data_IF_692900953975
#
_entry.id   IF_692900953975
#
_cell.length_a   1.000
_cell.length_b   1.000
_cell.length_c   1.000
_cell.angle_alpha   90.00
_cell.angle_beta   90.00
_cell.angle_gamma   90.00
#
_symmetry.space_group_name_H-M   'P 1'
#
loop_
_entity.id
_entity.type
_entity.pdbx_description
1 polymer ?
#
# COMPACT_ATOMS: atom_id res chain seq x y z
N UNK A 1 -7.00 -30.38 -4.00
CA UNK A 1 -6.14 -29.14 -3.63
C UNK A 1 -6.75 -28.34 -3.43
N UNK A 2 -6.19 -27.44 -1.81
CA UNK A 2 -6.90 -26.33 -1.41
C UNK A 2 -6.26 -24.94 -2.53
N UNK A 3 -7.16 -24.01 -2.40
CA UNK A 3 -6.92 -22.83 -3.22
C UNK A 3 -7.53 -21.56 -2.73
N UNK A 4 -7.20 -20.65 -3.33
CA UNK A 4 -7.53 -19.21 -2.22
C UNK A 4 -9.08 -18.69 -3.38
N UNK A 5 -10.02 -18.15 -2.59
CA UNK A 5 -10.81 -17.71 -3.16
C UNK A 5 -11.28 -16.28 -2.58
N UNK A 6 -11.92 -15.72 -3.43
CA UNK A 6 -12.31 -14.61 -2.82
C UNK A 6 -13.93 -14.23 -2.56
N UNK A 7 -13.95 -13.79 -1.26
CA UNK A 7 -15.28 -13.52 -0.26
C UNK A 7 -15.26 -12.24 -0.58
N UNK A 8 -14.68 -11.53 0.29
CA UNK A 8 -15.27 -10.36 0.41
C UNK A 8 -13.78 -9.08 -0.07
N UNK A 9 -14.47 -7.73 -0.49
CA UNK A 9 -12.94 -6.93 -0.79
C UNK A 9 -12.02 -6.98 0.43
N UNK A 10 -10.92 -7.70 -0.40
CA UNK A 10 -9.48 -7.62 0.20
C UNK A 10 -9.81 -8.64 1.55
N UNK A 11 -10.55 -9.88 1.35
CA UNK A 11 -10.92 -10.67 2.08
C UNK A 11 -10.28 -12.16 1.17
N UNK A 12 -9.78 -12.67 1.31
CA UNK A 12 -9.43 -14.27 0.44
C UNK A 12 -9.60 -15.73 1.98
N UNK A 13 -10.74 -16.65 1.63
CA UNK A 13 -10.31 -17.76 1.93
C UNK A 13 -10.17 -19.44 1.42
N UNK A 14 -9.82 -20.09 2.32
CA UNK A 14 -9.54 -21.09 1.85
C UNK A 14 -10.45 -22.17 0.96
N UNK A 15 -10.51 -22.32 -0.61
CA UNK A 15 -11.83 -23.42 -1.20
C UNK A 15 -10.96 -24.40 -1.06
N UNK A 16 -11.82 -25.33 0.00
CA UNK A 16 -10.93 -27.10 0.17
C UNK A 16 -11.80 -28.08 -0.43
N UNK A 17 -11.68 -29.16 -0.86
CA UNK A 17 -12.27 -29.90 -1.12
C UNK A 17 -13.07 -31.06 -0.64
N UNK A 18 -12.42 -31.61 0.84
CA UNK A 18 -12.57 -31.35 1.91
C UNK A 18 -13.22 -31.19 3.14
N UNK A 19 -13.68 -31.50 4.11
CA UNK A 19 -14.35 -31.06 5.31
C UNK A 19 -12.73 -31.12 6.04
N UNK A 20 -12.52 -29.79 7.19
CA UNK A 20 -11.61 -29.57 8.28
C UNK A 20 -12.21 -28.98 9.17
N UNK A 21 -11.54 -28.73 10.39
CA UNK A 21 -11.71 -28.45 11.47
C UNK A 21 -10.82 -27.30 11.71
N UNK A 22 -11.94 -26.49 12.73
CA UNK A 22 -10.86 -25.20 13.58
C UNK A 22 -9.87 -25.16 14.36
N UNK A 23 -8.84 -24.97 13.60
CA UNK A 23 -7.24 -24.84 14.26
C UNK A 23 -6.34 -25.93 13.14
N UNK A 24 -6.95 -26.76 12.84
CA UNK A 24 -6.16 -27.14 11.47
C UNK A 24 -5.34 -26.64 10.32
N UNK A 25 -4.51 -27.08 10.34
CA UNK A 25 -3.21 -26.52 9.53
C UNK A 25 -3.39 -27.52 8.02
N UNK A 26 -3.71 -26.07 6.63
CA UNK A 26 -3.76 -26.73 5.82
C UNK A 26 -2.84 -26.11 4.83
N UNK A 27 -2.39 -26.89 3.16
CA UNK A 27 -1.94 -26.14 2.18
C UNK A 27 -2.81 -25.05 1.71
N UNK A 28 -2.79 -24.09 1.56
CA UNK A 28 -3.27 -23.30 0.15
C UNK A 28 -2.42 -23.05 -0.47
N UNK A 29 -3.07 -23.43 -1.87
CA UNK A 29 -2.28 -22.75 -2.64
C UNK A 29 -2.63 -21.61 -3.54
N UNK A 30 -1.46 -20.33 -3.97
CA UNK A 30 -1.42 -18.87 -4.56
C UNK A 30 -2.30 -19.62 -6.05
N UNK A 31 -2.75 -18.62 -6.99
CA UNK A 31 -3.05 -18.83 -8.51
C UNK A 31 -1.82 -18.74 -9.56
N UNK A 32 -0.49 -18.37 -8.28
CA UNK A 32 1.05 -18.73 -9.00
C UNK A 32 1.91 -20.08 -8.29
N UNK A 33 0.87 -21.40 -7.89
CA UNK A 33 1.57 -22.45 -7.41
C UNK A 33 2.79 -22.09 -6.55
N UNK A 34 2.58 -21.21 -5.86
CA UNK A 34 2.94 -20.67 -4.35
C UNK A 34 1.90 -21.12 -3.38
N UNK A 35 2.81 -22.09 -2.28
CA UNK A 35 2.00 -22.86 -1.18
C UNK A 35 2.09 -22.32 0.38
N UNK A 36 1.45 -21.57 0.90
CA UNK A 36 1.67 -21.54 2.28
C UNK A 36 0.51 -21.88 3.07
N UNK A 37 1.11 -22.60 3.94
CA UNK A 37 0.29 -23.35 5.15
C UNK A 37 -0.16 -22.11 5.73
N UNK A 38 -1.34 -22.75 6.17
CA UNK A 38 -2.91 -21.54 6.50
C UNK A 38 -3.71 -22.35 8.12
N UNK A 39 -3.74 -21.89 8.79
CA UNK A 39 -4.78 -22.14 9.98
C UNK A 39 -6.12 -21.41 9.17
N UNK A 40 -6.92 -23.08 9.85
CA UNK A 40 -8.64 -22.51 9.73
C UNK A 40 -8.77 -22.34 10.55
N UNK A 41 -10.01 -21.29 10.75
CA UNK A 41 -10.62 -20.85 11.44
C UNK A 41 -12.08 -21.10 11.55
N UNK A 42 -12.77 -20.39 10.88
CA UNK A 42 -14.38 -20.52 10.88
C UNK A 42 -15.09 -20.95 9.39
N UNK A 43 -15.95 -22.16 9.27
CA UNK A 43 -16.38 -22.69 8.46
C UNK A 43 -17.35 -21.50 8.12
N UNK A 44 -17.12 -21.25 6.72
CA UNK A 44 -18.48 -20.25 6.23
C UNK A 44 -19.75 -20.68 5.38
N UNK A 45 -19.55 -21.42 4.59
CA UNK A 45 -20.50 -21.93 3.65
C UNK A 45 -19.70 -22.94 2.69
N UNK A 46 -20.39 -24.06 2.25
CA UNK A 46 -20.58 -25.36 1.23
C UNK A 46 -20.65 -24.78 -0.20
N UNK A 47 -20.58 -24.82 -1.38
CA UNK A 47 -21.07 -24.17 -2.73
C UNK A 47 -19.85 -25.39 -3.84
N UNK A 48 -21.26 -25.51 -4.86
CA UNK A 48 -20.29 -26.44 -5.60
C UNK A 48 -19.39 -27.93 -5.14
N UNK A 49 -19.94 -28.10 -4.69
CA UNK A 49 -19.45 -29.32 -3.86
C UNK A 49 -17.68 -29.06 -3.00
N UNK A 50 -17.71 -27.55 -2.85
CA UNK A 50 -16.45 -27.62 -1.80
C UNK A 50 -16.80 -26.48 -0.77
N UNK A 51 -15.82 -26.95 0.21
CA UNK A 51 -16.26 -26.15 1.77
C UNK A 51 -15.00 -24.86 2.04
N UNK A 52 -15.81 -23.92 2.22
CA UNK A 52 -15.00 -22.61 2.38
C UNK A 52 -14.44 -21.87 4.09
N UNK A 53 -13.55 -21.67 4.31
CA UNK A 53 -12.79 -21.32 5.44
C UNK A 53 -11.96 -20.13 5.77
N UNK A 54 -12.36 -19.44 6.60
CA UNK A 54 -11.72 -18.43 6.76
C UNK A 54 -10.39 -18.69 7.60
N UNK A 55 -9.44 -17.98 7.44
CA UNK A 55 -8.24 -18.34 7.38
C UNK A 55 -7.09 -17.42 7.85
N UNK A 56 -5.63 -17.78 8.80
CA UNK A 56 -4.66 -17.09 9.07
C UNK A 56 -3.80 -18.06 8.45
N UNK A 57 -2.44 -16.91 8.07
CA UNK A 57 -1.55 -18.30 7.63
C UNK A 57 -0.65 -18.22 8.66
N UNK A 58 -0.06 -19.44 8.47
CA UNK A 58 0.81 -19.69 10.13
C UNK A 58 2.37 -18.93 10.01
N UNK A 59 2.65 -18.42 8.95
CA UNK A 59 3.82 -17.43 8.83
C UNK A 59 3.85 -16.26 9.21
N UNK A 60 2.25 -16.16 9.98
CA UNK A 60 1.88 -14.51 10.44
C UNK A 60 2.25 -13.22 9.28
N UNK A 61 1.76 -14.31 8.04
CA UNK A 61 1.89 -12.84 6.77
C UNK A 61 0.38 -12.30 6.71
N UNK A 62 0.01 -11.34 6.81
CA UNK A 62 -1.10 -10.44 6.94
C UNK A 62 -1.02 -8.98 5.65
N UNK A 63 -1.97 -8.62 5.75
CA UNK A 63 -1.90 -7.26 4.92
C UNK A 63 -1.09 -5.56 5.34
N UNK A 64 -0.47 -5.73 6.67
CA UNK A 64 0.45 -5.20 7.66
C UNK A 64 1.98 -5.36 7.19
N UNK A 65 1.81 -6.38 7.25
CA UNK A 65 3.38 -7.27 6.56
C UNK A 65 3.39 -7.05 5.09
N UNK A 66 2.61 -7.34 4.38
CA UNK A 66 2.32 -6.83 2.66
C UNK A 66 3.14 -5.17 2.66
N UNK A 67 2.26 -4.24 3.16
CA UNK A 67 2.44 -3.13 3.45
C UNK A 67 3.68 -2.57 3.90
N UNK A 68 4.51 -3.22 4.86
CA UNK A 68 5.67 -3.42 5.38
C UNK A 68 6.75 -3.47 4.46
N UNK A 69 6.85 -4.88 3.53
CA UNK A 69 8.07 -5.48 2.43
C UNK A 69 7.51 -4.10 1.67
N UNK A 70 6.36 -3.34 1.03
CA UNK A 70 6.34 -3.10 -0.16
C UNK A 70 6.97 -1.57 0.32
N UNK A 71 6.49 -1.08 1.26
CA UNK A 71 7.57 0.36 1.92
C UNK A 71 8.80 0.20 1.61
N UNK A 72 9.59 -0.97 3.05
CA UNK A 72 10.65 -1.47 2.23
C UNK A 72 11.67 -0.98 0.75
N UNK A 73 10.93 -1.82 0.02
CA UNK A 73 11.62 -1.87 -1.25
C UNK A 73 11.40 -0.93 -2.10
N UNK A 74 10.00 0.14 -1.81
CA UNK A 74 10.25 1.64 -2.46
C UNK A 74 10.91 2.43 -2.12
N UNK A 75 11.58 2.27 -0.82
CA UNK A 75 12.36 3.35 0.07
C UNK A 75 13.62 2.71 -0.62
N UNK A 76 14.46 1.51 -0.45
CA UNK A 76 15.34 0.88 -0.84
C UNK A 76 15.49 1.37 -2.72
N UNK A 77 14.26 1.39 -2.82
CA UNK A 77 14.55 2.12 -4.79
C UNK A 77 14.73 3.51 -4.71
N UNK A 78 13.86 4.31 -3.87
CA UNK A 78 13.79 5.97 -3.63
C UNK A 78 15.70 6.05 -3.26
N UNK A 79 16.38 5.39 -2.41
CA UNK A 79 17.83 5.66 -1.92
C UNK A 79 18.61 5.32 -3.21
N UNK A 80 18.26 4.34 -4.07
CA UNK A 80 18.86 4.10 -5.47
C UNK A 80 18.66 5.25 -6.23
N UNK A 81 17.91 5.98 -6.38
CA UNK A 81 17.71 6.72 -6.82
C UNK A 81 18.43 8.34 -6.88
N UNK A 82 18.42 8.21 -5.53
CA UNK A 82 19.04 9.46 -5.14
C UNK A 82 20.43 9.52 -5.00
N UNK A 83 21.31 8.35 -5.03
CA UNK A 83 22.46 8.37 -4.85
C UNK A 83 22.66 7.85 -6.19
N UNK A 84 21.66 8.02 -7.33
CA UNK A 84 22.18 8.48 -8.92
C UNK A 84 21.75 9.79 -9.64
N UNK A 85 20.70 10.34 -8.31
CA UNK A 85 20.95 11.71 -8.48
C UNK A 85 22.20 12.40 -8.40
N UNK A 86 23.24 12.31 -7.34
CA UNK A 86 24.09 12.98 -6.78
C UNK A 86 24.89 12.60 -7.08
N UNK A 87 25.14 11.33 -8.39
CA UNK A 87 26.69 10.79 -8.88
C UNK A 87 26.34 11.72 -10.16
N UNK A 88 24.99 11.99 -11.14
CA UNK A 88 24.86 12.80 -12.33
C UNK A 88 25.05 14.55 -12.06
N UNK A 89 24.93 14.88 -10.91
CA UNK A 89 24.82 16.25 -9.87
C UNK A 89 26.36 16.54 -9.70
N UNK A 90 27.67 15.59 -9.23
CA UNK A 90 29.02 15.83 -9.25
C UNK A 90 29.56 15.98 -10.83
N UNK A 91 29.06 14.57 -11.51
CA UNK A 91 29.18 14.27 -13.23
C UNK A 91 28.78 16.07 -13.71
N UNK A 92 27.77 16.48 -13.76
CA UNK A 92 27.57 17.80 -14.26
C UNK A 92 28.61 19.11 -14.18
N UNK A 93 29.16 18.54 -12.20
CA UNK A 93 30.30 19.96 -12.10
C UNK A 93 31.81 19.35 -12.23
N UNK A 94 32.12 18.35 -13.20
CA UNK A 94 33.19 17.72 -13.42
C UNK A 94 34.23 18.89 -14.12
N UNK A 95 33.24 19.63 -14.69
CA UNK A 95 34.26 20.94 -15.40
C UNK A 95 34.12 22.46 -14.92
N UNK A 96 33.44 22.21 -13.49
CA UNK A 96 33.18 23.36 -13.02
C UNK A 96 34.25 24.28 -12.70
N UNK A 97 35.46 24.33 -12.51
CA UNK A 97 36.74 25.26 -12.70
C UNK A 97 36.99 26.02 -13.99
N UNK A 98 37.19 25.05 -15.27
CA UNK A 98 37.18 25.92 -16.58
C UNK A 98 35.62 26.74 -16.77
N UNK A 99 34.95 26.37 -16.70
CA UNK A 99 33.22 26.90 -16.72
C UNK A 99 33.34 28.38 -15.99
N UNK A 100 33.68 28.46 -14.67
CA UNK A 100 33.72 29.45 -13.54
C UNK A 100 34.40 30.80 -13.89
N UNK A 101 35.75 30.37 -15.06
CA UNK A 101 36.40 31.64 -15.82
C UNK A 101 35.57 32.07 -16.60
N UNK A 102 34.36 31.93 -17.11
CA UNK A 102 33.71 32.93 -17.34
C UNK A 102 33.99 33.30 -18.99
N UNK A 103 35.07 32.34 -19.36
CA UNK A 103 35.25 32.24 -21.00
C UNK A 103 34.06 32.34 -22.16
N UNK A 104 34.15 33.30 -23.24
CA UNK A 104 33.02 33.08 -23.98
C UNK A 104 33.23 32.02 -24.88
N UNK A 105 32.27 31.40 -25.60
CA UNK A 105 32.69 30.51 -26.68
C UNK A 105 33.08 31.47 -28.01
N UNK A 106 34.47 31.02 -28.30
CA UNK A 106 35.03 31.52 -30.08
C UNK A 106 34.91 31.09 -30.63
N UNK A 107 33.59 31.59 -31.59
CA UNK A 107 33.37 31.21 -32.88
C UNK A 107 33.93 31.14 -33.93
N UNK A 108 34.47 30.09 -34.64
CA UNK A 108 35.35 29.49 -35.41
C UNK A 108 36.97 29.52 -35.11
N UNK A 109 37.02 29.06 -33.73
CA UNK A 109 37.91 28.79 -32.72
C UNK A 109 38.46 27.51 -33.07
N UNK A 110 39.19 26.63 -32.60
CA UNK A 110 39.80 25.25 -32.71
C UNK A 110 39.64 24.95 -31.24
N UNK A 111 38.80 25.23 -30.37
CA UNK A 111 38.52 24.93 -28.61
C UNK A 111 37.15 25.22 -28.72
N UNK A 112 36.25 25.71 -30.05
CA UNK A 112 34.68 26.02 -29.98
C UNK A 112 33.77 24.70 -29.47
N UNK A 113 34.39 23.90 -30.08
CA UNK A 113 33.86 22.22 -30.34
C UNK A 113 33.89 21.77 -29.22
N UNK A 114 34.95 21.95 -28.01
CA UNK A 114 35.39 21.34 -26.88
C UNK A 114 34.04 22.11 -25.73
N UNK A 115 34.61 23.61 -26.25
CA UNK A 115 33.53 24.31 -25.13
C UNK A 115 32.05 23.91 -24.88
N UNK A 116 31.64 23.90 -26.22
CA UNK A 116 30.30 23.58 -26.56
C UNK A 116 30.02 22.41 -25.42
N UNK A 117 30.84 21.30 -26.03
CA UNK A 117 30.48 20.04 -25.73
C UNK A 117 30.46 19.52 -24.09
N UNK A 118 31.39 20.78 -23.29
CA UNK A 118 31.48 20.56 -21.88
C UNK A 118 29.76 21.10 -21.30
N UNK A 119 29.61 21.97 -21.69
CA UNK A 119 28.52 22.99 -21.58
C UNK A 119 27.46 21.72 -21.72
N UNK A 120 26.89 21.17 -22.81
CA UNK A 120 26.04 20.57 -23.03
C UNK A 120 26.34 18.76 -22.37
N UNK A 121 27.26 18.32 -21.98
CA UNK A 121 27.47 17.25 -21.07
C UNK A 121 26.99 17.77 -19.72
N UNK A 122 27.52 18.90 -19.15
CA UNK A 122 26.63 19.20 -17.55
C UNK A 122 25.40 19.84 -17.87
N UNK A 123 24.89 20.06 -18.87
CA UNK A 123 23.01 20.44 -18.96
C UNK A 123 22.73 19.08 -18.88
N UNK A 124 23.02 17.94 -19.88
CA UNK A 124 22.28 16.85 -19.73
C UNK A 124 22.62 15.65 -18.45
N UNK A 125 23.62 15.94 -17.50
CA UNK A 125 23.92 15.96 -16.53
C UNK A 125 23.19 16.25 -15.59
N UNK A 126 22.65 17.42 -15.75
CA UNK A 126 22.03 18.41 -14.64
C UNK A 126 20.66 17.78 -14.61
N UNK A 127 20.41 17.45 -16.12
CA UNK A 127 18.82 16.92 -16.32
C UNK A 127 18.42 15.60 -15.64
N UNK A 128 19.49 14.87 -15.79
CA UNK A 128 19.37 13.47 -15.23
C UNK A 128 19.03 13.30 -14.16
N UNK A 129 20.01 14.35 -13.09
CA UNK A 129 20.25 14.57 -11.62
C UNK A 129 18.93 15.03 -11.16
N UNK A 130 18.12 15.66 -11.87
CA UNK A 130 16.69 16.12 -11.40
C UNK A 130 15.75 14.85 -11.54
N UNK A 131 15.49 14.57 -13.14
CA UNK A 131 14.82 13.21 -13.25
C UNK A 131 15.02 12.12 -11.95
N UNK A 132 16.06 11.99 -11.73
CA UNK A 132 16.49 10.63 -10.72
C UNK A 132 15.88 11.59 -8.96
N UNK A 133 16.16 12.29 -8.68
CA UNK A 133 15.49 13.40 -7.66
C UNK A 133 14.17 13.01 -7.68
N UNK A 134 13.65 13.39 -8.83
CA UNK A 134 11.39 13.51 -8.52
C UNK A 134 11.42 12.10 -8.56
N UNK A 135 12.04 11.23 -9.49
CA UNK A 135 11.96 9.85 -9.21
C UNK A 135 12.19 9.36 -7.70
N UNK A 136 13.12 9.78 -6.90
CA UNK A 136 12.76 9.68 -5.73
C UNK A 136 11.96 9.89 -4.39
N UNK A 137 11.54 11.08 -5.25
CA UNK A 137 10.24 11.78 -4.00
C UNK A 137 9.30 10.86 -4.56
N UNK A 138 8.91 10.53 -5.39
CA UNK A 138 7.58 10.07 -6.46
C UNK A 138 7.60 8.43 -5.73
N UNK A 139 9.11 8.07 -5.15
CA UNK A 139 8.91 6.88 -4.44
C UNK A 139 9.08 6.67 -3.54
N UNK A 140 9.37 7.99 -2.52
CA UNK A 140 9.03 8.58 -1.08
C UNK A 140 7.69 8.75 -0.91
N UNK A 141 7.06 9.10 -1.40
CA UNK A 141 5.36 9.51 -1.56
C UNK A 141 4.67 8.39 -1.22
N UNK A 142 5.38 7.26 -2.54
CA UNK A 142 4.59 6.17 -2.23
C UNK A 142 4.82 5.27 -1.31
N UNK A 143 6.41 5.34 -0.86
CA UNK A 143 6.83 4.30 0.72
C UNK A 143 5.57 4.43 1.61
N UNK A 144 5.96 5.80 2.05
CA UNK A 144 5.18 6.82 2.81
C UNK A 144 3.58 6.04 2.99
N UNK A 145 3.12 6.11 2.03
CA UNK A 145 1.76 5.63 1.54
C UNK A 145 1.46 4.26 2.41
N UNK A 146 2.25 3.04 1.93
CA UNK A 146 2.69 2.01 2.33
C UNK A 146 2.73 2.07 4.03
N UNK A 147 3.56 2.98 4.42
CA UNK A 147 3.93 2.96 5.72
C UNK A 147 2.58 3.28 6.55
N UNK A 148 1.81 3.98 6.13
CA UNK A 148 0.67 4.54 6.92
C UNK A 148 -0.67 2.93 6.97
N UNK A 149 -0.47 2.47 5.65
CA UNK A 149 -0.98 1.47 5.34
C UNK A 149 -0.58 0.07 6.70
N UNK A 150 0.15 0.20 6.75
CA UNK A 150 1.14 -0.58 7.86
C UNK A 150 -0.33 -0.97 9.08
N UNK A 151 -0.73 0.28 9.95
CA UNK A 151 -1.73 0.27 10.83
C UNK A 151 -2.87 0.11 10.42
N UNK A 152 -3.10 -0.24 9.27
CA UNK A 152 -4.98 -0.17 8.90
C UNK A 152 -5.07 -1.54 9.41
N UNK A 153 -6.09 -1.86 10.26
CA UNK A 153 -6.90 -3.19 10.30
C UNK A 153 -8.21 -3.32 9.66
N UNK A 154 -8.15 -4.58 9.02
CA UNK A 154 -9.48 -4.51 8.16
C UNK A 154 -9.92 -6.16 8.51
N UNK A 155 -10.67 -6.76 7.66
CA UNK A 155 -11.82 -7.76 7.84
C UNK A 155 -10.83 -8.68 8.02
N UNK A 156 -9.78 -8.97 6.80
CA UNK A 156 -8.98 -10.00 6.54
C UNK A 156 -7.74 -10.39 7.86
N UNK A 157 -8.85 -9.79 9.12
CA UNK A 157 -7.55 -10.03 10.44
C UNK A 157 -8.65 -10.36 11.87
N UNK A 158 -8.50 -11.05 12.69
CA UNK A 158 -9.47 -11.37 13.88
C UNK A 158 -9.46 -9.95 14.70
N UNK A 159 -8.87 -8.99 14.78
CA UNK A 159 -8.77 -8.11 15.29
C UNK A 159 -9.95 -7.16 14.64
N UNK A 160 -10.04 -7.12 13.34
CA UNK A 160 -11.20 -6.51 12.72
C UNK A 160 -12.84 -6.26 13.53
N UNK A 161 -12.85 -7.09 14.07
CA UNK A 161 -14.11 -7.22 15.34
C UNK A 161 -14.12 -6.30 16.28
N UNK A 162 -13.25 -6.04 16.86
CA UNK A 162 -13.26 -4.99 18.08
C UNK A 162 -12.92 -3.77 17.80
N UNK A 163 -11.97 -3.47 16.10
CA UNK A 163 -12.05 -2.18 15.82
C UNK A 163 -13.71 -1.92 14.96
N UNK A 164 -14.02 -2.72 14.27
CA UNK A 164 -15.38 -2.49 13.71
C UNK A 164 -16.69 -2.25 14.79
N UNK A 165 -16.23 -2.80 15.89
CA UNK A 165 -17.49 -2.51 17.41
C UNK A 165 -16.95 -1.04 17.54
N UNK A 166 -15.79 -0.38 17.82
CA UNK A 166 -15.17 1.11 18.30
C UNK A 166 -15.88 1.60 17.25
N UNK A 167 -15.46 1.46 15.92
CA UNK A 167 -15.94 2.43 14.71
C UNK A 167 -17.20 2.92 15.03
N UNK A 168 -18.43 1.53 15.12
CA UNK A 168 -19.51 1.47 14.99
C UNK A 168 -20.27 2.26 16.20
N UNK A 169 -19.85 2.17 17.25
CA UNK A 169 -19.85 3.63 18.53
C UNK A 169 -20.25 4.54 18.13
N UNK A 170 -18.47 5.07 17.82
CA UNK A 170 -18.68 6.13 17.03
C UNK A 170 -19.26 6.88 16.25
N UNK A 171 -19.21 5.93 15.25
CA UNK A 171 -20.21 6.59 13.88
C UNK A 171 -21.67 6.63 14.35
N UNK A 172 -22.46 5.55 15.55
CA UNK A 172 -23.46 5.95 16.19
C UNK A 172 -23.87 7.17 16.82
N UNK A 173 -22.91 7.33 17.72
CA UNK A 173 -23.04 8.53 18.54
C UNK A 173 -22.58 10.16 17.75
N UNK A 174 -22.07 9.68 16.22
CA UNK A 174 -21.88 11.02 15.66
C UNK A 174 -23.35 10.95 14.64
N UNK A 175 -23.89 9.97 14.36
CA UNK A 175 -25.08 9.88 13.68
C UNK A 175 -26.44 10.67 14.65
N UNK A 176 -26.20 10.64 16.12
CA UNK A 176 -27.38 10.77 17.21
C UNK A 176 -27.09 12.66 17.50
N UNK A 177 -25.38 12.88 17.93
CA UNK A 177 -25.56 14.11 17.62
C UNK A 177 -25.79 14.96 16.37
N UNK A 178 -25.58 14.71 15.38
CA UNK A 178 -26.33 15.08 13.68
C UNK A 178 -27.95 15.44 13.98
N UNK A 179 -28.53 14.06 14.24
CA UNK A 179 -29.53 14.47 14.57
C UNK A 179 -30.38 15.17 15.36
N UNK A 180 -30.22 15.11 16.36
CA UNK A 180 -30.21 16.08 17.83
C UNK A 180 -29.92 17.21 17.79
N UNK A 181 -28.66 17.83 16.67
CA UNK A 181 -28.23 19.05 16.30
C UNK A 181 -27.35 19.61 17.28
N UNK A 182 -26.98 18.97 18.40
CA UNK A 182 -25.67 19.00 19.16
C UNK A 182 -24.65 19.08 18.23
N UNK A 183 -24.41 18.55 17.10
CA UNK A 183 -23.63 18.91 15.86
C UNK A 183 -23.83 19.79 14.98
N UNK A 184 -23.81 20.85 14.57
CA UNK A 184 -24.40 21.05 13.05
C UNK A 184 -23.62 20.57 11.75
N UNK A 185 -24.95 20.10 10.84
CA UNK A 185 -25.06 20.02 9.77
C UNK A 185 -23.73 20.97 9.00
N UNK A 186 -22.78 20.64 8.55
CA UNK A 186 -22.41 21.27 7.39
C UNK A 186 -22.95 21.60 6.14
N UNK A 187 -23.46 20.16 5.73
CA UNK A 187 -24.77 20.12 4.31
C UNK A 187 -25.47 19.68 4.35
N UNK A 188 -26.18 19.43 3.77
CA UNK A 188 -27.79 19.11 3.52
C UNK A 188 -27.44 17.11 3.79
N UNK A 189 -26.76 16.72 3.08
CA UNK A 189 -26.53 15.37 2.89
C UNK A 189 -25.37 14.80 4.41
N UNK A 190 -25.09 15.71 5.15
CA UNK A 190 -24.54 15.45 6.06
C UNK A 190 -25.10 13.93 7.25
N UNK A 191 -26.59 14.12 7.21
CA UNK A 191 -26.94 12.88 8.16
C UNK A 191 -27.31 11.57 7.18
N UNK A 192 -27.59 12.03 6.10
CA UNK A 192 -27.22 10.39 4.90
C UNK A 192 -25.66 9.92 5.17
N UNK A 193 -24.88 10.89 5.25
CA UNK A 193 -23.79 10.56 4.97
C UNK A 193 -23.35 9.42 6.01
N UNK A 194 -23.80 10.02 7.61
CA UNK A 194 -23.57 9.86 8.90
C UNK A 194 -24.48 8.35 9.06
N UNK A 195 -25.50 8.06 8.09
CA UNK A 195 -26.30 6.52 8.11
C UNK A 195 -26.08 5.95 7.69
N UNK A 196 -25.42 6.26 6.37
CA UNK A 196 -24.58 5.42 5.64
C UNK A 196 -23.41 4.85 6.28
N UNK A 197 -22.47 5.51 6.49
CA UNK A 197 -21.44 4.79 7.67
C UNK A 197 -21.69 3.71 8.75
N UNK A 198 -22.54 4.24 9.88
CA UNK A 198 -23.66 3.26 10.47
C UNK A 198 -23.93 1.90 9.98
N UNK A 199 -24.52 2.05 8.49
CA UNK A 199 -24.67 1.00 7.72
C UNK A 199 -23.51 0.44 7.14
N UNK A 200 -22.83 0.48 6.72
CA UNK A 200 -21.27 0.12 6.32
C UNK A 200 -20.61 -0.44 7.49
N UNK A 201 -20.32 -0.16 9.05
CA UNK A 201 -19.84 -0.41 9.34
C UNK A 201 -20.66 -1.97 10.10
N UNK A 202 -22.11 -1.65 10.35
CA UNK A 202 -22.93 -2.80 10.79
C UNK A 202 -22.38 -4.15 10.09
N UNK A 203 -22.39 -3.57 8.38
CA UNK A 203 -22.03 -4.75 7.95
C UNK A 203 -20.59 -5.26 8.12
N UNK A 204 -19.87 -4.84 8.24
CA UNK A 204 -18.44 -4.90 8.47
C UNK A 204 -18.16 -6.03 9.80
N UNK A 205 -18.59 -5.13 11.22
CA UNK A 205 -19.04 -5.88 12.06
C UNK A 205 -19.48 -7.55 11.78
N UNK A 206 -20.77 -7.37 11.23
CA UNK A 206 -21.78 -8.72 10.72
C UNK A 206 -20.78 -9.34 10.01
N UNK A 207 -19.87 -8.95 9.09
CA UNK A 207 -19.20 -9.80 8.19
C UNK A 207 -17.77 -10.53 9.01
N UNK A 208 -17.27 -9.59 9.79
CA UNK A 208 -15.56 -9.74 10.63
C UNK A 208 -16.34 -10.78 11.56
N UNK A 209 -17.41 -11.07 12.78
CA UNK A 209 -17.97 -11.82 13.36
C UNK A 209 -18.33 -13.16 12.82
N UNK A 210 -18.56 -13.09 11.13
CA UNK A 210 -18.69 -14.63 10.52
C UNK A 210 -17.33 -14.99 10.23
N UNK A 211 -16.88 -14.16 9.82
CA UNK A 211 -15.12 -14.82 9.37
C UNK A 211 -14.41 -15.25 10.77
N UNK A 212 -14.50 -14.58 12.02
CA UNK A 212 -13.86 -15.15 13.34
C UNK A 212 -14.14 -14.19 14.86
N UNK A 213 -15.98 -14.88 14.40
CA UNK A 213 -16.45 -14.90 15.41
C UNK A 213 -15.88 -16.56 16.62
N UNK A 214 -16.13 -16.72 17.91
CA UNK A 214 -16.31 -17.64 18.22
C UNK A 214 -17.66 -18.61 18.04
#
# INVERSE_FOLDING_TARGET
>A
MNTYAKYAPNVYVAKCTEKHEKGEVINVTTRHGKENESIIFNFLLERDGFFYYSILRADGFNTQQWAKRRAERLNNSADKASGKSDVYYNRSNKDSDFLSLGEPIKIGHHSERRHRKIIEQANNNTRKSIEFSEKSESLKSRADFYERKQESINLSMPESIEYYKNKLEEAKEKHTKLKTGIIQRSHSSSLTYAKKTVNELEKNLKLAIKLWGE
#
